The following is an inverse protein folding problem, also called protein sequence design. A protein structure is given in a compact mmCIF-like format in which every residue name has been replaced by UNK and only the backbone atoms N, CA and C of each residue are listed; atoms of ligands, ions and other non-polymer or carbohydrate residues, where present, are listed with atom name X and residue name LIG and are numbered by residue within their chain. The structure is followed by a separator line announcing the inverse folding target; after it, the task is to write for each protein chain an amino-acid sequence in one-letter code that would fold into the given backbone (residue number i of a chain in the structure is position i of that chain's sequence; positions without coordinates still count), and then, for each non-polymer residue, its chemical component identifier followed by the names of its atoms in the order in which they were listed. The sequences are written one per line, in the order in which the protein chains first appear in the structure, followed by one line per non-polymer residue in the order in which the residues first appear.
data_IF_369508010361
#
_entry.id   IF_369508010361
#
_cell.length_a   1.000
_cell.length_b   1.000
_cell.length_c   1.000
_cell.angle_alpha   90.00
_cell.angle_beta   90.00
_cell.angle_gamma   90.00
#
_symmetry.space_group_name_H-M   'P 1'
#
loop_
_entity.id
_entity.type
_entity.pdbx_description
1 polymer ?
#
# COMPACT_ATOMS: atom_id res chain seq x y z
N UNK A 1 -20.17 15.15 16.80
CA UNK A 1 -19.88 13.99 15.88
C UNK A 1 -18.63 13.31 16.63
N UNK A 2 -17.61 13.98 16.44
CA UNK A 2 -16.62 13.57 17.19
C UNK A 2 -15.88 12.33 18.02
N UNK A 3 -16.79 12.99 18.98
CA UNK A 3 -17.17 12.34 20.59
C UNK A 3 -17.12 10.67 20.57
N UNK A 4 -18.11 10.07 19.67
CA UNK A 4 -18.40 8.99 19.00
C UNK A 4 -17.43 7.14 18.77
N UNK A 5 -16.48 8.00 17.75
CA UNK A 5 -15.40 7.61 17.37
C UNK A 5 -14.75 7.23 18.60
N UNK A 6 -14.36 8.01 19.65
CA UNK A 6 -13.06 8.68 20.53
C UNK A 6 -13.86 7.52 21.52
N UNK A 7 -15.14 7.39 21.96
CA UNK A 7 -15.98 6.46 23.01
C UNK A 7 -15.90 4.72 22.72
N UNK A 8 -15.85 4.93 21.16
CA UNK A 8 -15.90 3.00 20.42
C UNK A 8 -14.45 2.91 21.27
N UNK A 9 -13.45 3.47 20.76
CA UNK A 9 -11.97 3.22 20.63
C UNK A 9 -11.70 2.88 22.53
N UNK A 10 -12.04 3.59 23.16
CA UNK A 10 -11.93 3.69 24.47
C UNK A 10 -12.94 2.38 25.02
N UNK A 11 -13.84 1.87 25.05
CA UNK A 11 -14.47 0.84 24.74
C UNK A 11 -13.69 -0.26 24.34
N UNK A 12 -13.53 0.07 23.21
CA UNK A 12 -12.83 -1.34 22.75
C UNK A 12 -11.20 -1.63 23.48
N UNK A 13 -10.78 -0.88 24.15
CA UNK A 13 -9.63 -1.36 25.12
C UNK A 13 -10.41 -2.38 26.32
N UNK A 14 -11.35 -2.36 26.84
CA UNK A 14 -11.66 -3.21 27.58
C UNK A 14 -12.32 -4.91 27.23
N UNK A 15 -12.24 -4.86 25.68
CA UNK A 15 -12.50 -6.34 24.92
C UNK A 15 -11.56 -7.13 24.96
N UNK A 16 -11.58 -8.10 25.33
CA UNK A 16 -10.40 -9.13 24.62
C UNK A 16 -10.48 -9.61 23.74
N UNK A 17 -9.43 -9.96 23.05
CA UNK A 17 -9.78 -10.03 21.54
C UNK A 17 -9.88 -11.72 21.57
N UNK A 18 -10.44 -12.23 20.65
CA UNK A 18 -10.86 -13.85 20.50
C UNK A 18 -9.47 -14.60 19.51
N UNK A 19 -9.26 -15.39 19.83
CA UNK A 19 -8.22 -15.95 18.69
C UNK A 19 -8.67 -15.42 17.15
N UNK A 20 -10.15 -15.90 16.61
CA UNK A 20 -10.49 -15.46 15.59
C UNK A 20 -10.29 -14.29 14.77
N UNK A 21 -9.63 -13.28 16.14
CA UNK A 21 -9.68 -11.89 15.73
C UNK A 21 -8.28 -11.47 15.16
N UNK A 22 -7.63 -11.93 15.22
CA UNK A 22 -5.91 -12.17 14.91
C UNK A 22 -5.82 -12.50 13.11
N UNK A 23 -6.84 -13.42 13.00
CA UNK A 23 -7.21 -14.03 11.47
C UNK A 23 -7.72 -13.28 10.68
N UNK A 24 -8.80 -12.69 11.46
CA UNK A 24 -10.46 -11.77 10.17
C UNK A 24 -9.77 -10.68 10.35
N UNK A 25 -9.47 -9.95 11.10
CA UNK A 25 -8.73 -8.19 11.27
C UNK A 25 -8.79 -7.11 10.16
N UNK A 26 -7.45 -8.23 9.25
CA UNK A 26 -7.16 -7.93 8.26
C UNK A 26 -8.46 -7.94 7.23
N UNK A 27 -8.86 -8.54 6.47
CA UNK A 27 -10.19 -8.87 5.79
C UNK A 27 -10.93 -8.21 6.24
N UNK A 28 -11.68 -7.87 7.64
CA UNK A 28 -12.46 -7.12 7.94
C UNK A 28 -12.25 -5.41 7.75
N UNK A 29 -10.39 -5.43 7.80
CA UNK A 29 -10.29 -3.87 7.11
C UNK A 29 -10.53 -3.45 5.91
N UNK A 30 -9.85 -4.73 5.35
CA UNK A 30 -10.27 -4.16 3.67
C UNK A 30 -11.38 -4.20 3.16
N UNK A 31 -12.90 -5.07 3.73
CA UNK A 31 -14.14 -4.65 3.62
C UNK A 31 -14.62 -3.31 3.82
N UNK A 32 -14.17 -3.13 5.09
CA UNK A 32 -14.24 -1.51 5.84
C UNK A 32 -13.95 -0.56 4.68
N UNK A 33 -12.89 -0.43 4.05
CA UNK A 33 -12.11 0.43 3.41
C UNK A 33 -12.85 0.61 2.07
N UNK A 34 -12.81 -0.94 1.15
CA UNK A 34 -13.80 -0.58 -0.05
C UNK A 34 -15.38 -0.35 0.10
N UNK A 35 -15.95 -0.84 1.22
CA UNK A 35 -17.16 -0.20 1.42
C UNK A 35 -17.58 1.50 1.45
N UNK A 36 -16.02 1.89 2.31
CA UNK A 36 -16.04 3.38 2.12
C UNK A 36 -15.69 4.26 1.06
N UNK A 37 -14.87 3.56 0.46
CA UNK A 37 -14.64 4.09 -0.94
C UNK A 37 -15.55 3.91 -1.91
N UNK A 38 -16.75 2.97 -1.83
CA UNK A 38 -17.67 2.84 -2.85
C UNK A 38 -18.83 3.83 -2.12
N UNK A 39 -18.98 3.87 -1.02
CA UNK A 39 -19.97 4.58 -0.20
C UNK A 39 -20.07 6.23 -0.79
N UNK A 40 -18.68 6.69 -0.61
CA UNK A 40 -18.11 7.85 -1.00
C UNK A 40 -17.28 8.29 -2.41
N UNK A 41 -17.92 8.56 -3.42
CA UNK A 41 -16.86 8.23 -4.88
C UNK A 41 -16.00 9.16 -4.33
N UNK A 42 -16.09 11.07 -3.51
CA UNK A 42 -14.92 12.04 -3.83
C UNK A 42 -13.61 11.15 -3.36
N UNK A 43 -13.53 9.84 -2.50
CA UNK A 43 -12.45 9.26 -1.92
C UNK A 43 -12.11 8.20 -2.96
N UNK A 44 -12.85 7.92 -3.68
CA UNK A 44 -12.39 6.86 -5.09
C UNK A 44 -11.76 8.01 -6.16
N UNK A 45 -12.19 9.04 -6.35
CA UNK A 45 -11.55 9.80 -7.19
C UNK A 45 -10.02 10.57 -6.25
N UNK A 46 -10.34 10.87 -5.20
CA UNK A 46 -8.95 11.22 -4.17
C UNK A 46 -7.72 10.15 -4.51
N UNK A 47 -7.89 8.73 -4.67
CA UNK A 47 -7.25 7.61 -4.23
C UNK A 47 -7.01 7.39 -5.94
N UNK A 48 -7.61 7.45 -6.63
CA UNK A 48 -6.92 7.24 -8.03
C UNK A 48 -6.19 8.48 -8.39
N UNK A 49 -6.50 9.62 -8.05
CA UNK A 49 -5.53 11.13 -8.78
C UNK A 49 -4.59 10.93 -7.63
N UNK A 50 -3.79 10.18 -6.90
CA UNK A 50 -2.52 10.04 -6.28
C UNK A 50 -1.30 9.48 -7.30
N UNK A 51 -2.08 8.37 -8.11
CA UNK A 51 -1.56 7.80 -10.17
C UNK A 51 -0.39 6.61 -9.20
N UNK A 52 0.89 7.18 -9.78
CA UNK A 52 1.83 6.08 -9.41
C UNK A 52 2.15 6.07 -7.65
N UNK A 53 1.52 7.24 -6.67
CA UNK A 53 2.46 7.65 -5.91
C UNK A 53 2.66 6.96 -4.45
N UNK A 54 3.20 6.36 -3.95
CA UNK A 54 3.26 5.77 -2.66
C UNK A 54 2.69 6.07 -1.36
N UNK A 55 1.64 5.32 -1.11
CA UNK A 55 0.66 5.83 0.37
C UNK A 55 1.27 5.28 1.57
N UNK A 56 0.78 6.02 2.75
CA UNK A 56 1.71 5.61 3.63
C UNK A 56 0.36 6.02 4.71
N UNK A 57 0.14 5.23 5.69
CA UNK A 57 -0.88 5.57 6.58
C UNK A 57 0.35 5.89 7.79
N UNK A 58 0.63 7.39 7.97
CA UNK A 58 1.58 8.03 9.17
C UNK A 58 1.25 7.92 10.21
N UNK A 59 1.05 6.86 10.76
CA UNK A 59 1.19 6.92 12.04
C UNK A 59 2.04 6.18 12.94
N UNK A 60 2.09 5.97 14.47
CA UNK A 60 3.06 5.15 15.12
C UNK A 60 2.40 3.54 15.29
N UNK A 61 1.77 3.18 15.03
CA UNK A 61 0.70 2.32 15.01
C UNK A 61 1.44 0.80 14.01
N UNK A 62 2.49 -0.14 14.52
CA UNK A 62 3.25 -0.63 13.33
C UNK A 62 2.24 -2.09 12.55
N UNK A 63 1.15 -1.98 12.73
CA UNK A 63 0.26 -3.14 12.18
C UNK A 63 -0.76 -2.46 10.98
N UNK A 64 -0.88 -1.42 11.01
CA UNK A 64 -2.35 -0.54 10.06
C UNK A 64 -0.83 0.20 9.31
N UNK A 65 -0.20 1.03 9.86
CA UNK A 65 0.95 2.14 9.89
C UNK A 65 2.24 2.30 9.51
N UNK A 66 2.77 2.99 9.45
CA UNK A 66 4.39 2.89 9.11
C UNK A 66 5.32 2.87 10.80
N UNK A 67 4.54 3.24 11.25
CA UNK A 67 5.16 2.85 12.76
C UNK A 67 6.23 4.55 13.17
N UNK A 68 5.39 5.21 11.83
CA UNK A 68 6.32 6.68 12.47
C UNK A 68 5.80 7.77 12.50
N UNK A 69 5.77 8.91 12.54
CA UNK A 69 5.01 10.01 12.47
C UNK A 69 5.37 10.35 11.05
N UNK A 70 4.09 11.79 10.34
CA UNK A 70 4.30 12.00 9.01
C UNK A 70 5.85 12.38 8.77
N UNK A 71 6.55 13.10 9.50
CA UNK A 71 7.55 13.93 8.84
C UNK A 71 8.97 12.82 8.84
N UNK A 72 8.76 11.65 9.63
CA UNK A 72 9.90 10.70 9.43
C UNK A 72 9.29 9.39 8.55
N UNK A 73 7.97 9.12 8.46
CA UNK A 73 7.58 8.83 7.48
C UNK A 73 8.27 8.75 5.69
N UNK A 74 7.88 10.43 5.58
CA UNK A 74 8.07 11.09 4.73
C UNK A 74 9.45 11.20 3.95
N UNK A 75 10.55 11.13 5.08
CA UNK A 75 11.89 10.95 5.08
C UNK A 75 12.99 10.09 5.07
N UNK A 76 12.34 8.81 5.47
CA UNK A 76 12.48 7.76 6.35
C UNK A 76 12.14 6.47 5.19
N UNK A 77 13.54 5.64 4.02
CA UNK A 77 12.89 4.76 3.55
C UNK A 77 12.00 3.66 4.06
N UNK A 78 11.02 3.23 2.81
CA UNK A 78 9.96 2.19 3.21
C UNK A 78 10.34 1.38 3.80
N UNK A 79 11.81 0.46 3.74
CA UNK A 79 12.11 -0.72 4.26
C UNK A 79 12.69 -0.30 5.60
N UNK A 80 13.13 0.67 6.23
CA UNK A 80 13.32 0.84 7.26
C UNK A 80 12.15 1.41 7.88
N UNK A 81 10.58 1.13 7.87
CA UNK A 81 9.48 1.77 8.42
C UNK A 81 9.50 0.70 9.46
N UNK A 82 9.08 0.47 10.71
CA UNK A 82 9.03 -0.03 11.98
C UNK A 82 7.44 -0.78 12.00
N UNK A 83 6.53 -0.20 10.98
CA UNK A 83 5.56 -1.00 11.14
C UNK A 83 5.39 -1.28 9.46
N UNK A 84 4.49 -2.24 9.17
CA UNK A 84 4.16 -3.03 7.84
C UNK A 84 3.20 -1.94 6.89
N UNK A 85 2.61 -0.89 6.89
CA UNK A 85 1.33 0.12 6.67
C UNK A 85 0.43 -0.91 5.41
N UNK A 86 0.34 -1.82 6.46
CA UNK A 86 -0.95 -2.75 5.72
C UNK A 86 -2.09 -1.84 4.82
N UNK A 87 -2.53 -0.58 5.74
CA UNK A 87 -3.38 0.17 5.25
C UNK A 87 -3.60 0.32 3.72
N UNK A 88 -1.78 1.72 3.96
CA UNK A 88 -1.51 1.93 2.65
C UNK A 88 -1.29 1.07 1.65
N UNK A 89 -0.72 -0.01 1.98
CA UNK A 89 -0.49 -1.09 0.66
C UNK A 89 -1.58 -1.44 0.04
N UNK A 90 -3.09 -1.76 0.73
CA UNK A 90 -4.18 -2.25 0.44
C UNK A 90 -4.35 -1.48 -0.31
N UNK A 91 -4.71 0.04 -0.07
CA UNK A 91 -5.16 1.15 -0.97
C UNK A 91 -4.60 1.23 -2.48
N UNK A 92 -3.28 0.97 -2.44
CA UNK A 92 -2.54 0.52 -3.29
C UNK A 92 -2.89 -0.44 -4.51
N UNK A 93 -3.54 -1.52 -3.73
CA UNK A 93 -4.22 -3.08 -4.59
C UNK A 93 -5.51 -2.14 -4.79
N UNK A 94 -5.92 -1.74 -3.60
CA UNK A 94 -7.63 -1.38 -4.41
C UNK A 94 -7.11 -0.58 -5.61
N UNK A 95 -6.43 0.83 -5.87
CA UNK A 95 -6.28 1.48 -6.80
C UNK A 95 -5.86 0.47 -8.43
N UNK A 96 -4.70 -0.26 -8.02
CA UNK A 96 -4.93 -1.01 -9.01
C UNK A 96 -5.94 -1.44 -9.64
N UNK A 97 -7.18 -2.42 -9.01
CA UNK A 97 -7.96 -2.51 -9.49
C UNK A 97 -9.28 -2.24 -9.79
N UNK A 98 -9.43 -0.76 -9.37
CA UNK A 98 -10.34 -0.13 -9.80
C UNK A 98 -9.63 0.64 -11.47
N UNK A 99 -7.96 1.25 -11.83
CA UNK A 99 -7.93 1.11 -12.84
C UNK A 99 -7.82 0.18 -13.87
N UNK A 100 -8.13 -1.21 -13.46
CA UNK A 100 -8.24 -2.23 -14.27
C UNK A 100 -9.53 -2.05 -14.56
N UNK A 101 -10.63 -1.87 -14.40
CA UNK A 101 -12.08 -1.82 -14.32
C UNK A 101 -11.98 -0.96 -14.97
N UNK A 102 -12.00 0.43 -15.46
CA UNK A 102 -11.89 1.42 -16.24
C UNK A 102 -11.11 1.18 -17.47
N UNK A 103 -10.38 0.77 -17.67
CA UNK A 103 -9.49 0.55 -18.91
C UNK A 103 -10.03 -0.94 -19.53
N UNK A 104 -10.96 -1.85 -18.45
CA UNK A 104 -12.21 -2.86 -19.46
C UNK A 104 -13.25 -2.12 -19.88
N UNK A 105 -13.22 -1.22 -19.19
CA UNK A 105 -14.89 -0.52 -19.49
C UNK A 105 -14.58 -0.02 -21.19
N UNK A 106 -13.19 0.81 -21.18
CA UNK A 106 -13.16 1.51 -21.72
C UNK A 106 -12.89 0.92 -23.24
N UNK A 107 -11.95 -0.26 -23.34
CA UNK A 107 -12.36 -1.18 -24.19
C UNK A 107 -13.19 -1.91 -24.80
N UNK A 108 -14.20 -2.83 -23.77
CA UNK A 108 -15.56 -2.86 -24.24
C UNK A 108 -16.56 -1.99 -25.24
N UNK A 109 -16.02 -0.54 -24.93
CA UNK A 109 -16.65 0.44 -25.53
C UNK A 109 -16.30 0.60 -27.05
N UNK A 110 -14.90 0.43 -27.15
CA UNK A 110 -14.52 0.92 -28.34
C UNK A 110 -14.61 -0.11 -29.70
N UNK A 111 -15.31 -1.53 -29.39
CA UNK A 111 -15.33 -2.87 -30.35
C UNK A 111 -17.22 -2.66 -30.76
N UNK A 112 -17.74 -1.47 -30.49
CA UNK A 112 -19.48 -1.27 -30.89
C UNK A 112 -19.20 -0.79 -32.10
N UNK A 113 -18.09 -0.11 -32.23
CA UNK A 113 -18.37 0.49 -34.10
C UNK A 113 -17.30 -0.12 -35.19
N UNK A 114 -17.93 -1.28 -35.40
CA UNK A 114 -17.98 -1.65 -36.67
C UNK A 114 -19.26 -2.12 -37.53
N UNK A 115 -19.49 -0.33 -37.95
CA UNK A 115 -20.37 -0.39 -39.16
C UNK A 115 -20.37 -0.80 -40.00
N UNK A 116 -21.39 -2.26 -40.91
CA UNK A 116 -20.79 -3.07 -42.67
C UNK A 116 -20.59 -2.00 -43.24
N UNK A 117 -19.68 -1.84 -43.95
CA UNK A 117 -19.12 -0.60 -45.53
C UNK A 117 -20.30 -1.36 -46.28
N UNK A 118 -21.27 -0.54 -46.53
CA UNK A 118 -22.07 -0.64 -47.78
C UNK A 118 -20.87 -0.82 -49.08
N UNK A 119 -20.85 -1.61 -49.96
CA UNK A 119 -20.15 -1.73 -51.14
C UNK A 119 -20.64 -1.03 -52.12
N UNK A 120 -20.12 -0.11 -53.02
CA UNK A 120 -21.26 0.12 -54.42
C UNK A 120 -20.13 -0.71 -55.22
N UNK A 121 -20.94 -1.25 -55.96
CA UNK A 121 -20.29 -2.12 -57.18
C UNK A 121 -19.77 -1.03 -58.07
N UNK A 122 -18.45 -1.53 -58.63
CA UNK A 122 -18.04 -1.12 -59.93
C UNK A 122 -16.65 -1.83 -60.31
N UNK A 123 -17.22 -2.25 -61.32
CA UNK A 123 -16.34 -3.56 -62.28
C UNK A 123 -15.16 -2.93 -63.04
N UNK A 124 -14.04 -3.90 -62.93
CA UNK A 124 -13.03 -4.31 -63.85
C UNK A 124 -12.40 -3.03 -64.64
N UNK A 125 -11.09 -3.40 -64.62
CA UNK A 125 -9.83 -3.84 -65.55
C UNK A 125 -8.50 -2.87 -65.44
N UNK A 126 -7.56 -3.53 -65.16
CA UNK A 126 -6.24 -3.77 -65.92
C UNK A 126 -5.32 -4.13 -65.13
N UNK A 127 -4.67 -4.73 -65.62
CA UNK A 127 -3.53 -5.50 -64.62
C UNK A 127 -1.90 -4.61 -65.05
N UNK A 128 -1.16 -4.63 -64.01
CA UNK A 128 0.55 -5.16 -64.46
C UNK A 128 1.31 -5.01 -63.45
N UNK A 129 1.95 -6.32 -63.56
CA UNK A 129 2.54 -6.65 -62.54
C UNK A 129 3.92 -6.09 -62.28
N UNK A 130 4.31 -5.91 -60.68
CA UNK A 130 5.27 -5.43 -60.28
C UNK A 130 5.38 -6.28 -58.67
N UNK A 131 6.28 -7.72 -58.51
CA UNK A 131 6.78 -8.10 -57.32
C UNK A 131 7.77 -7.45 -56.83
N UNK A 132 7.18 -7.34 -55.25
CA UNK A 132 8.00 -6.76 -54.47
C UNK A 132 8.41 -7.73 -52.49
N UNK A 133 9.45 -8.58 -52.69
CA UNK A 133 8.99 -9.48 -50.99
C UNK A 133 8.93 -8.66 -50.21
N UNK A 134 8.02 -9.51 -49.27
CA UNK A 134 7.92 -9.34 -47.86
C UNK A 134 8.68 -9.27 -47.08
N UNK A 135 8.34 -8.29 -46.01
CA UNK A 135 9.72 -7.77 -44.71
C UNK A 135 9.30 -9.13 -43.92
N UNK A 136 10.24 -10.06 -44.09
CA UNK A 136 10.31 -10.51 -42.79
C UNK A 136 10.16 -10.21 -41.46
N UNK A 137 9.52 -11.24 -40.78
CA UNK A 137 8.96 -10.66 -38.87
C UNK A 137 10.90 -11.16 -38.26
N UNK A 138 11.00 -10.18 -37.86
CA UNK A 138 12.51 -10.41 -36.65
C UNK A 138 11.89 -10.77 -35.55
N UNK A 139 12.10 -12.11 -35.33
CA UNK A 139 11.46 -12.75 -34.07
C UNK A 139 13.25 -11.61 -32.87
N UNK A 140 13.18 -11.19 -32.13
CA UNK A 140 13.73 -10.54 -31.01
C UNK A 140 14.04 -11.55 -29.61
N UNK A 141 14.87 -12.06 -29.87
CA UNK A 141 15.37 -13.04 -29.07
C UNK A 141 15.64 -12.05 -27.56
N UNK A 142 15.46 -12.37 -26.35
CA UNK A 142 15.49 -11.78 -25.32
C UNK A 142 17.21 -12.12 -24.75
N UNK A 143 17.91 -10.45 -25.00
CA UNK A 143 19.02 -10.78 -23.92
C UNK A 143 19.20 -10.75 -22.84
N UNK A 144 20.19 -11.91 -22.95
CA UNK A 144 20.70 -12.48 -21.59
C UNK A 144 21.82 -11.25 -20.71
N UNK A 145 21.40 -10.35 -19.79
CA UNK A 145 21.83 -9.64 -19.11
C UNK A 145 22.92 -10.27 -17.87
N UNK A 146 24.07 -10.83 -17.76
CA UNK A 146 25.42 -11.23 -17.43
C UNK A 146 25.27 -9.96 -16.14
N UNK A 147 25.04 -10.14 -15.06
CA UNK A 147 25.49 -9.96 -13.29
C UNK A 147 27.21 -10.00 -13.75
N UNK A 148 27.74 -8.76 -13.26
CA UNK A 148 28.91 -8.49 -12.98
C UNK A 148 29.36 -9.14 -11.38
N UNK A 149 29.72 -9.87 -10.96
CA UNK A 149 29.35 -10.16 -9.46
C UNK A 149 31.42 -9.88 -9.01
N UNK A 150 31.45 -8.95 -8.74
CA UNK A 150 32.74 -8.31 -8.05
C UNK A 150 33.51 -9.52 -6.79
N UNK A 151 33.97 -10.33 -7.10
CA UNK A 151 35.08 -11.14 -6.34
C UNK A 151 35.63 -10.74 -5.05
N UNK A 152 35.15 -10.01 -3.87
CA UNK A 152 35.94 -9.09 -2.74
C UNK A 152 37.12 -10.37 -2.02
N UNK A 153 38.20 -10.82 -2.47
CA UNK A 153 38.87 -11.25 -1.89
C UNK A 153 39.45 -10.66 -0.70
N UNK A 154 39.32 -11.24 0.59
CA UNK A 154 40.25 -10.72 1.70
C UNK A 154 40.61 -12.32 1.75
N UNK A 155 42.24 -12.33 2.39
CA UNK A 155 43.23 -13.04 2.78
C UNK A 155 42.68 -13.67 3.97
N UNK A 156 42.65 -14.85 4.37
CA UNK A 156 43.12 -15.23 5.79
C UNK A 156 44.18 -15.05 6.31
N UNK A 157 44.54 -14.44 7.14
CA UNK A 157 46.06 -14.22 7.88
C UNK A 157 45.41 -15.56 8.83
N UNK A 158 46.39 -16.86 9.25
CA UNK A 158 46.05 -17.38 10.37
C UNK A 158 46.92 -16.76 11.27
N UNK A 159 46.85 -16.27 12.75
CA UNK A 159 47.44 -16.53 13.86
C UNK A 159 45.91 -16.26 15.13
N UNK A 160 45.50 -16.92 15.92
CA UNK A 160 45.37 -16.67 17.00
C UNK A 160 45.75 -16.61 18.01
N UNK A 161 45.59 -15.61 18.93
CA UNK A 161 44.97 -16.78 19.92
C UNK A 161 43.48 -16.34 20.71
N UNK A 162 42.52 -17.37 21.09
CA UNK A 162 41.78 -17.31 22.29
C UNK A 162 41.51 -16.51 23.28
N UNK A 163 40.54 -15.83 23.55
CA UNK A 163 40.27 -15.52 25.30
C UNK A 163 38.82 -15.78 25.39
N UNK A 164 38.74 -16.67 26.24
CA UNK A 164 37.58 -17.02 27.23
C UNK A 164 37.01 -15.35 27.53
N UNK A 165 35.32 -14.96 27.57
CA UNK A 165 34.69 -14.42 28.52
C UNK A 165 33.34 -13.59 27.94
N UNK A 166 32.11 -14.29 28.44
CA UNK A 166 30.77 -13.92 28.29
C UNK A 166 30.40 -12.14 28.01
N UNK A 167 30.02 -11.63 27.10
CA UNK A 167 29.61 -10.04 26.70
C UNK A 167 28.46 -9.61 28.32
N UNK A 168 28.80 -8.69 28.85
CA UNK A 168 28.01 -7.94 30.03
C UNK A 168 26.86 -8.01 29.42
N UNK A 169 25.63 -8.26 30.24
CA UNK A 169 24.11 -7.42 29.04
C UNK A 169 24.30 -5.82 29.57
N UNK A 170 23.96 -5.12 28.52
CA UNK A 170 23.90 -3.65 28.39
C UNK A 170 22.38 -3.44 29.02
N UNK A 171 22.76 -2.72 30.02
CA UNK A 171 21.41 -2.00 31.11
C UNK A 171 20.90 -1.35 30.24
N UNK A 172 19.13 -1.34 30.04
CA UNK A 172 18.46 -1.34 29.18
C UNK A 172 17.53 0.50 29.70
N UNK A 173 17.50 1.01 28.72
CA UNK A 173 17.67 2.41 29.11
C UNK A 173 16.06 3.38 28.90
N UNK A 174 15.19 2.33 29.56
CA UNK A 174 14.21 3.23 29.37
C UNK A 174 13.56 2.37 31.06
N UNK A 175 13.73 3.57 31.66
CA UNK A 175 13.58 3.86 33.52
C UNK A 175 13.78 4.94 33.58
N UNK A 176 12.39 5.49 33.38
CA UNK A 176 12.47 7.45 34.32
C UNK A 176 11.82 8.01 32.88
N UNK A 177 10.56 7.62 32.21
CA UNK A 177 9.38 8.79 32.17
C UNK A 177 8.32 8.49 33.23
N UNK A 178 8.14 8.60 33.92
CA UNK A 178 6.79 9.35 35.07
C UNK A 178 6.05 10.46 34.54
N UNK A 179 5.45 10.29 33.49
CA UNK A 179 4.14 11.37 33.48
C UNK A 179 3.43 11.88 34.72
N UNK A 180 4.08 12.61 35.15
CA UNK A 180 2.86 13.36 36.15
C UNK A 180 1.69 13.52 35.34
N UNK A 181 0.49 12.73 35.41
CA UNK A 181 -1.13 13.27 35.09
C UNK A 181 -1.34 13.69 36.28
N UNK A 182 -1.09 15.20 35.91
CA UNK A 182 -2.01 15.82 36.72
C UNK A 182 -3.28 15.92 36.61
N UNK A 183 -4.19 15.40 37.87
CA UNK A 183 -5.27 15.23 37.74
C UNK A 183 -6.64 15.84 37.82
N UNK A 184 -5.93 17.13 37.88
CA UNK A 184 -6.89 18.17 38.36
C UNK A 184 -8.07 18.50 37.43
N UNK A 185 -9.36 17.51 37.70
CA UNK A 185 -10.27 17.82 37.03
C UNK A 185 -11.42 17.86 38.04
N UNK A 186 -11.89 19.19 38.60
CA UNK A 186 -13.35 18.95 39.38
C UNK A 186 -14.53 18.63 38.76
N UNK A 187 -14.97 17.90 39.06
CA UNK A 187 -16.45 17.79 38.67
C UNK A 187 -17.09 18.87 38.70
N UNK A 188 -17.84 19.29 37.72
CA UNK A 188 -18.89 20.02 37.50
C UNK A 188 -20.67 19.54 38.11
N UNK A 189 -20.88 19.88 39.32
CA UNK A 189 -22.17 19.70 39.64
C UNK A 189 -22.69 20.37 39.15
N UNK A 190 -24.18 19.57 38.26
CA UNK A 190 -25.19 19.68 37.37
C UNK A 190 -26.37 20.36 39.12
N UNK A 191 -26.62 21.87 39.06
CA UNK A 191 -27.81 22.08 39.64
C UNK A 191 -29.23 21.67 38.91
N UNK A 192 -29.70 21.09 39.67
CA UNK A 192 -31.13 20.24 39.23
C UNK A 192 -31.91 21.53 39.39
N UNK A 193 -32.41 22.30 38.70
CA UNK A 193 -33.88 23.12 38.96
C UNK A 193 -35.03 21.99 38.98
N UNK A 194 -35.86 22.49 39.95
CA UNK A 194 -37.14 21.66 39.79
C UNK A 194 -38.04 22.61 39.36
N UNK A 195 -39.20 21.78 38.55
CA UNK A 195 -40.14 22.12 38.35
C UNK A 195 -41.27 21.47 39.13
#
# INVERSE_FOLDING_TARGET
MFLASMQAREMAKEIKCTDDWDINNIDIMKQLISEKIQQHPEIKDTLLDTGDTYIAMASFETTWGSGLGQKLTCTTDQEHWPGKNTVGSYLMELRSTLNDEITDISYAQTDVTLAPATTPKHEEVFSDAVEHPSPIRKESTPQRIKSKLRKFRRKRSRDSPEPTSHPPKKPNPLKHFETKIDNSYSPLTYDSDPS
#
